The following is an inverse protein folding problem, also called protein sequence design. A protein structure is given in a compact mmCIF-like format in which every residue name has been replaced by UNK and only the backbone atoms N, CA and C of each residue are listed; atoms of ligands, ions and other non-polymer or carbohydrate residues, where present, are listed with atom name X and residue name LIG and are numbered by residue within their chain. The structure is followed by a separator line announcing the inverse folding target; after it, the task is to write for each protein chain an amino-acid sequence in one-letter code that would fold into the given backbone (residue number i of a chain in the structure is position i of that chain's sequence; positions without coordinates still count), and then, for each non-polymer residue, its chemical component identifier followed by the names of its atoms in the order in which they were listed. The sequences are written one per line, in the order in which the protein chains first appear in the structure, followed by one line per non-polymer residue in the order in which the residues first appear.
data_IF_893477304217
#
_entry.id   IF_893477304217
#
_cell.length_a   1.000
_cell.length_b   1.000
_cell.length_c   1.000
_cell.angle_alpha   90.00
_cell.angle_beta   90.00
_cell.angle_gamma   90.00
#
_symmetry.space_group_name_H-M   'P 1'
#
loop_
_entity.id
_entity.type
_entity.pdbx_description
1 polymer ?
#
# COMPACT_ATOMS: atom_id res chain seq x y z
N UNK A 1 7.63 0.39 5.52
CA UNK A 1 7.36 0.96 4.23
C UNK A 1 8.58 0.64 3.76
N UNK A 2 9.13 -0.18 2.64
CA UNK A 2 9.73 -0.10 1.74
C UNK A 2 9.95 0.15 0.00
N UNK A 3 11.12 0.57 -0.63
CA UNK A 3 10.99 0.99 -1.56
C UNK A 3 10.59 -0.18 -2.54
N UNK A 4 10.48 -1.27 -2.66
CA UNK A 4 9.33 -1.69 -3.42
C UNK A 4 7.59 -1.99 -3.39
N UNK A 5 7.84 -1.83 -1.87
CA UNK A 5 6.47 -1.04 -2.06
C UNK A 5 5.75 0.02 -2.71
N UNK A 6 6.41 1.02 -2.39
CA UNK A 6 6.28 2.41 -3.28
C UNK A 6 6.66 2.10 -4.63
N UNK A 7 7.85 1.15 -5.15
CA UNK A 7 7.10 0.94 -6.78
C UNK A 7 6.26 -0.01 -6.64
N UNK A 8 5.88 -0.63 -6.77
CA UNK A 8 4.33 -1.52 -6.67
C UNK A 8 2.73 -0.77 -6.74
N UNK A 9 3.46 0.72 -5.64
CA UNK A 9 1.84 1.35 -5.40
C UNK A 9 2.04 2.29 -6.90
N UNK A 10 3.19 2.95 -7.42
CA UNK A 10 3.45 3.40 -8.44
C UNK A 10 2.89 2.89 -9.81
N UNK A 11 3.29 1.50 -9.78
CA UNK A 11 3.16 0.87 -11.19
C UNK A 11 1.69 0.58 -11.11
N UNK A 12 0.81 0.32 -10.09
CA UNK A 12 -0.14 0.00 -9.71
C UNK A 12 -1.52 1.56 -10.31
N UNK A 13 -0.66 2.48 -9.34
CA UNK A 13 -1.29 3.86 -10.14
C UNK A 13 -1.17 4.03 -11.17
N UNK A 14 -0.28 3.87 -11.86
CA UNK A 14 -0.02 4.14 -13.51
C UNK A 14 -1.24 3.59 -14.43
N UNK A 15 -1.30 1.78 -14.06
CA UNK A 15 -2.33 0.73 -14.74
C UNK A 15 -3.82 1.40 -14.23
N UNK A 16 -4.03 1.58 -13.22
CA UNK A 16 -5.51 2.44 -12.91
C UNK A 16 -5.59 3.77 -14.07
N UNK A 17 -4.93 4.38 -14.17
CA UNK A 17 -4.43 5.48 -15.02
C UNK A 17 -5.02 5.47 -16.50
N UNK A 18 -4.17 4.61 -16.86
CA UNK A 18 -4.57 4.08 -17.93
C UNK A 18 -5.40 3.52 -18.48
N UNK A 19 -5.94 2.49 -17.31
CA UNK A 19 -7.52 1.56 -17.23
C UNK A 19 -8.07 2.76 -17.49
N UNK A 20 -8.96 3.94 -16.38
CA UNK A 20 -9.58 5.05 -16.78
C UNK A 20 -10.12 5.70 -18.02
N UNK A 21 -8.88 5.43 -19.30
CA UNK A 21 -8.79 6.11 -20.08
C UNK A 21 -9.50 5.15 -21.51
N UNK A 22 -9.71 3.74 -20.92
CA UNK A 22 -9.62 2.58 -21.91
C UNK A 22 -11.19 2.25 -21.99
N UNK A 23 -11.60 1.37 -22.96
CA UNK A 23 -13.24 0.83 -23.38
C UNK A 23 -13.17 -0.06 -22.18
N UNK A 24 -14.62 0.21 -21.36
CA UNK A 24 -14.90 -0.71 -20.46
C UNK A 24 -14.69 -2.31 -20.60
N UNK A 25 -13.97 -3.02 -19.80
CA UNK A 25 -13.74 -4.84 -20.00
C UNK A 25 -14.00 -4.90 -18.37
N UNK A 26 -15.16 -5.48 -17.53
CA UNK A 26 -15.17 -5.61 -16.09
C UNK A 26 -14.67 -6.33 -15.91
N UNK A 27 -13.88 -7.70 -16.16
CA UNK A 27 -13.15 -8.66 -15.89
C UNK A 27 -12.03 -8.23 -15.52
N UNK A 28 -11.27 -7.08 -16.37
CA UNK A 28 -9.84 -6.67 -16.29
C UNK A 28 -9.87 -5.49 -15.28
N UNK A 29 -10.71 -4.99 -15.32
CA UNK A 29 -11.46 -3.66 -14.49
C UNK A 29 -10.94 -4.37 -12.83
N UNK A 30 -12.63 -5.26 -12.62
CA UNK A 30 -12.49 -5.88 -11.24
C UNK A 30 -10.70 -6.66 -10.79
N UNK A 31 -9.98 -7.04 -11.60
CA UNK A 31 -8.48 -7.80 -11.27
C UNK A 31 -7.64 -6.36 -11.25
N UNK A 32 -7.86 -5.53 -11.83
CA UNK A 32 -6.79 -4.57 -11.28
C UNK A 32 -7.03 -3.40 -10.33
N UNK A 33 -8.33 -3.51 -9.77
CA UNK A 33 -9.13 -2.78 -8.51
C UNK A 33 -8.43 -4.04 -7.47
N UNK A 34 -8.84 -4.72 -7.94
CA UNK A 34 -8.40 -5.98 -6.70
C UNK A 34 -6.63 -6.08 -6.01
N UNK A 35 -6.29 -5.81 -7.23
CA UNK A 35 -4.72 -6.04 -7.49
C UNK A 35 -4.12 -4.55 -6.69
N UNK A 36 -4.49 -3.34 -6.85
CA UNK A 36 -4.70 -2.03 -6.49
C UNK A 36 -4.83 -1.98 -5.00
N UNK A 37 -6.26 -2.67 -4.46
CA UNK A 37 -6.26 -2.77 -3.20
C UNK A 37 -5.37 -3.58 -2.22
N UNK A 38 -5.21 -4.41 -2.73
CA UNK A 38 -4.04 -5.65 -2.60
C UNK A 38 -3.03 -4.74 -1.99
N UNK A 39 -2.33 -4.37 -2.89
CA UNK A 39 -1.14 -2.85 -2.48
C UNK A 39 -1.26 -1.99 -1.55
N UNK A 40 -2.18 -1.36 -1.45
CA UNK A 40 -2.64 -0.34 -0.87
C UNK A 40 -2.52 -0.66 0.66
N UNK A 41 -3.38 -1.69 0.59
CA UNK A 41 -3.30 -2.63 2.06
C UNK A 41 -1.92 -2.82 2.84
N UNK A 42 -0.98 -3.85 1.92
CA UNK A 42 0.52 -3.97 2.31
C UNK A 42 0.95 -3.05 2.45
N UNK A 43 0.93 -1.34 2.07
CA UNK A 43 1.36 0.00 2.11
C UNK A 43 1.35 0.36 3.66
N UNK A 44 -0.28 0.46 3.53
CA UNK A 44 -0.56 1.12 4.89
C UNK A 44 -0.22 -0.12 5.78
N UNK A 45 -0.11 -1.37 5.66
CA UNK A 45 0.33 -2.39 6.81
C UNK A 45 2.08 -2.15 7.00
N UNK A 46 2.56 -2.29 5.90
CA UNK A 46 4.21 -1.51 6.29
C UNK A 46 4.23 -0.46 6.84
N UNK A 47 3.63 0.66 6.50
CA UNK A 47 3.55 2.32 7.29
C UNK A 47 3.40 1.46 8.98
N UNK A 48 2.27 1.25 9.02
CA UNK A 48 2.40 0.80 10.74
C UNK A 48 2.92 0.44 11.15
N UNK A 49 3.46 -0.56 10.59
CA UNK A 49 4.74 -1.98 11.15
C UNK A 49 6.32 -1.11 11.10
N UNK A 50 6.00 0.21 10.59
CA UNK A 50 7.30 0.90 10.99
C UNK A 50 6.81 2.19 11.99
N UNK A 51 5.55 2.76 12.07
CA UNK A 51 5.31 3.57 13.10
C UNK A 51 5.15 3.13 14.22
N UNK A 52 5.17 1.96 14.40
CA UNK A 52 5.25 0.91 15.90
C UNK A 52 6.61 0.80 15.76
N UNK A 53 7.49 0.22 15.43
CA UNK A 53 9.20 0.66 15.24
C UNK A 53 9.15 2.23 16.26
N UNK A 54 8.82 2.81 15.67
CA UNK A 54 9.32 4.41 15.57
C UNK A 54 9.02 4.88 17.53
N UNK A 55 7.47 4.41 17.54
CA UNK A 55 7.35 4.51 19.18
C UNK A 55 7.93 3.66 20.17
N UNK A 56 8.46 2.52 19.81
CA UNK A 56 9.18 1.61 20.21
C UNK A 56 8.00 0.48 20.97
N UNK A 57 8.86 -1.03 21.13
CA UNK A 57 7.66 -1.68 21.05
C UNK A 57 6.71 -1.64 22.02
N UNK A 58 5.38 -2.08 21.70
CA UNK A 58 4.08 -1.67 23.10
C UNK A 58 4.02 -2.32 24.29
N UNK A 59 5.21 -2.02 25.37
CA UNK A 59 5.15 -3.03 26.52
C UNK A 59 6.72 -2.50 26.97
N UNK A 60 7.71 -2.02 26.55
CA UNK A 60 8.85 -1.44 27.49
C UNK A 60 8.45 -0.06 27.28
N UNK A 61 7.85 0.61 28.36
CA UNK A 61 7.64 1.79 28.62
C UNK A 61 8.67 2.94 28.19
N UNK A 62 8.54 4.21 27.63
CA UNK A 62 9.28 5.31 27.53
C UNK A 62 9.36 5.57 28.96
N UNK A 63 10.58 5.02 29.41
CA UNK A 63 11.33 5.68 30.38
C UNK A 63 11.56 6.93 29.96
N UNK A 64 10.63 7.87 30.03
CA UNK A 64 11.28 9.58 29.91
C UNK A 64 11.31 9.81 31.09
N UNK A 65 12.75 10.23 31.15
CA UNK A 65 13.46 11.22 32.31
C UNK A 65 12.70 12.34 32.24
#
# INVERSE_FOLDING_TARGET
MNDETLTRLDTVSQQLHARSRSQPDKDNDIAILMSALAVTMEAVRSLGEDMNQLNGPKGLGSDGS
#
